data_IF_180094644379
#
_entry.id   IF_180094644379
#
_cell.length_a   1.000
_cell.length_b   1.000
_cell.length_c   1.000
_cell.angle_alpha   90.00
_cell.angle_beta   90.00
_cell.angle_gamma   90.00
#
_symmetry.space_group_name_H-M   'P 1'
#
loop_
_entity.id
_entity.type
_entity.pdbx_description
1 polymer ?
#
# COMPACT_ATOMS: atom_id res chain seq x y z
N UNK A 1 45.78 1.27 -28.28
CA UNK A 1 45.35 0.24 -28.20
C UNK A 1 44.27 0.59 -26.75
N UNK A 2 43.04 1.33 -27.32
CA UNK A 2 42.06 1.87 -26.19
C UNK A 2 41.67 0.54 -25.90
N UNK A 3 40.89 0.60 -24.56
CA UNK A 3 39.76 0.22 -24.02
C UNK A 3 39.39 -0.09 -22.12
N UNK A 4 39.09 1.46 -22.16
CA UNK A 4 39.19 1.72 -21.02
C UNK A 4 37.79 0.81 -20.69
N UNK A 5 37.39 0.05 -19.31
CA UNK A 5 36.45 -0.79 -19.39
C UNK A 5 36.01 -0.35 -17.99
N UNK A 6 34.82 0.61 -17.53
CA UNK A 6 34.96 0.87 -16.46
C UNK A 6 33.52 0.26 -16.11
N UNK A 7 33.02 -0.82 -15.24
CA UNK A 7 31.75 -1.51 -14.72
C UNK A 7 31.72 -0.41 -13.67
N UNK A 8 30.42 0.52 -13.97
CA UNK A 8 30.26 1.44 -12.39
C UNK A 8 29.27 0.15 -12.32
N UNK A 9 29.37 -0.60 -11.01
CA UNK A 9 28.12 -1.45 -10.63
C UNK A 9 26.91 -0.20 -9.67
N UNK A 10 26.21 0.48 -10.81
CA UNK A 10 25.23 0.70 -9.85
C UNK A 10 24.07 0.26 -9.54
N UNK A 11 24.21 0.05 -8.01
CA UNK A 11 23.66 -0.84 -7.39
C UNK A 11 22.43 0.13 -6.54
N UNK A 12 21.41 0.40 -7.63
CA UNK A 12 20.05 1.51 -7.31
C UNK A 12 19.20 0.50 -6.49
N UNK A 13 19.18 -0.20 -5.53
CA UNK A 13 17.90 -0.99 -5.32
C UNK A 13 17.14 -0.38 -3.74
N UNK A 14 16.89 0.85 -3.63
CA UNK A 14 16.62 1.07 -1.96
C UNK A 14 15.52 2.53 -2.32
N UNK A 15 14.84 2.13 -3.18
CA UNK A 15 13.27 2.68 -2.71
C UNK A 15 12.53 2.25 -1.76
N UNK A 16 13.10 2.59 -0.29
CA UNK A 16 12.20 2.49 1.27
C UNK A 16 11.00 3.23 0.40
N UNK A 17 9.94 2.29 -0.31
CA UNK A 17 8.96 2.90 -0.75
C UNK A 17 8.30 3.32 0.81
N UNK A 18 8.29 4.50 1.59
CA UNK A 18 7.41 4.49 2.38
C UNK A 18 5.46 4.75 1.84
N UNK A 19 5.07 3.42 2.13
CA UNK A 19 3.42 3.34 1.02
C UNK A 19 2.74 4.26 2.43
N UNK A 20 2.82 5.53 2.13
CA UNK A 20 1.87 6.44 2.78
C UNK A 20 0.69 6.62 2.53
N UNK A 21 -0.39 5.60 2.32
CA UNK A 21 -1.45 5.02 2.44
C UNK A 21 -2.66 6.67 3.07
N UNK A 22 -3.03 7.20 2.25
CA UNK A 22 -4.07 8.45 2.98
C UNK A 22 -5.73 7.97 3.27
N UNK A 23 -6.46 9.00 3.73
CA UNK A 23 -7.74 8.88 4.56
C UNK A 23 -8.10 8.85 2.70
N UNK A 24 -9.54 8.35 2.46
CA UNK A 24 -9.62 8.45 0.93
C UNK A 24 -9.40 7.22 -0.45
N UNK A 25 -8.14 6.64 0.10
CA UNK A 25 -7.81 6.19 -0.64
C UNK A 25 -8.12 4.57 -0.83
N UNK A 26 -8.29 3.83 -1.78
CA UNK A 26 -8.61 2.36 -2.24
C UNK A 26 -7.55 1.36 -1.73
N UNK A 27 -7.49 0.18 -1.13
CA UNK A 27 -6.72 -0.64 -1.30
C UNK A 27 -7.17 -2.13 -0.70
N UNK A 28 -5.96 -3.00 -1.02
CA UNK A 28 -6.85 -4.46 -1.38
C UNK A 28 -5.62 -5.24 -0.94
N UNK A 29 -5.49 -6.53 -0.41
CA UNK A 29 -4.98 -7.22 0.13
C UNK A 29 -4.40 -7.61 -1.20
N UNK A 30 -3.11 -8.51 -1.14
CA UNK A 30 -2.51 -9.10 -2.83
C UNK A 30 -3.21 -10.41 -2.51
N UNK A 31 -3.71 -11.28 -1.86
CA UNK A 31 -4.58 -12.71 -1.78
C UNK A 31 -5.82 -12.23 -2.18
N UNK A 32 -6.63 -11.11 -2.38
CA UNK A 32 -8.11 -11.18 -1.92
C UNK A 32 -8.82 -10.14 -3.25
N UNK A 33 -10.09 -10.13 -3.86
CA UNK A 33 -10.56 -9.86 -4.52
C UNK A 33 -11.15 -8.32 -4.27
N UNK A 34 -11.00 -8.19 -2.65
CA UNK A 34 -12.15 -7.07 -2.05
C UNK A 34 -11.13 -5.71 -1.85
N UNK A 35 -11.81 -4.77 -2.37
CA UNK A 35 -11.26 -3.66 -2.07
C UNK A 35 -12.04 -2.62 -1.04
N UNK A 36 -11.24 -2.41 -0.23
CA UNK A 36 -11.09 -1.70 1.19
C UNK A 36 -10.92 -0.06 0.83
N UNK A 37 -11.99 1.05 1.52
CA UNK A 37 -11.36 2.52 1.31
C UNK A 37 -11.26 2.75 3.15
N UNK A 38 -9.50 3.37 2.85
CA UNK A 38 -9.57 3.91 3.76
C UNK A 38 -10.25 5.65 4.78
N UNK A 39 -10.82 4.80 5.83
CA UNK A 39 -11.80 6.00 6.43
C UNK A 39 -11.36 6.94 7.82
N UNK A 40 -10.35 6.38 8.04
CA UNK A 40 -8.83 6.57 9.25
C UNK A 40 -8.04 6.07 9.02
N UNK A 41 -6.98 7.05 9.90
CA UNK A 41 -5.57 6.88 9.78
C UNK A 41 -5.43 7.65 11.44
N UNK A 42 -4.69 6.76 12.13
CA UNK A 42 -4.20 7.54 13.46
C UNK A 42 -2.50 6.64 13.23
N UNK A 43 -1.97 7.84 14.28
CA UNK A 43 -0.53 6.79 14.58
C UNK A 43 -0.25 5.49 15.20
N UNK A 44 -1.43 4.65 15.36
CA UNK A 44 -1.67 3.29 15.90
C UNK A 44 -2.27 2.52 14.67
N UNK A 45 -3.19 2.98 14.18
CA UNK A 45 -4.20 2.17 13.52
C UNK A 45 -4.59 2.95 12.25
N UNK A 46 -5.34 1.88 11.44
CA UNK A 46 -5.56 2.53 9.98
C UNK A 46 -7.60 1.43 10.44
N UNK A 47 -8.54 2.31 10.03
CA UNK A 47 -9.82 2.28 9.61
C UNK A 47 -9.92 1.91 8.46
N UNK A 48 -10.65 0.58 8.03
CA UNK A 48 -10.87 0.40 6.55
C UNK A 48 -12.62 0.20 6.30
N UNK A 49 -12.93 0.42 5.44
CA UNK A 49 -14.46 0.54 5.45
C UNK A 49 -14.32 -0.57 3.50
N UNK A 50 -15.67 -1.59 4.13
CA UNK A 50 -15.75 -2.25 2.22
C UNK A 50 -17.38 -2.20 2.31
N UNK A 51 -18.15 -1.41 1.55
CA UNK A 51 -19.37 -0.97 0.88
C UNK A 51 -19.33 -2.13 0.14
N UNK A 52 -19.86 -3.18 0.18
CA UNK A 52 -20.27 -4.64 -0.69
C UNK A 52 -22.00 -4.61 -0.17
N UNK A 53 -22.72 -4.51 -1.30
CA UNK A 53 -24.25 -4.11 -1.72
C UNK A 53 -25.03 -4.81 -0.65
N UNK A 54 -25.51 -4.09 0.61
CA UNK A 54 -26.15 -4.20 1.42
C UNK A 54 -25.94 -4.16 2.92
N UNK A 55 -24.21 -4.69 2.78
CA UNK A 55 -23.55 -4.81 4.56
C UNK A 55 -22.20 -3.71 4.70
N UNK A 56 -22.09 -3.07 5.30
CA UNK A 56 -20.95 -1.81 5.72
C UNK A 56 -20.41 -2.92 6.15
N UNK A 57 -19.05 -3.23 6.09
CA UNK A 57 -18.08 -4.49 6.81
C UNK A 57 -16.68 -3.49 7.00
N UNK A 58 -16.29 -3.33 8.39
CA UNK A 58 -15.11 -2.67 9.14
C UNK A 58 -14.29 -3.75 9.94
N UNK A 59 -12.93 -3.06 9.17
CA UNK A 59 -11.64 -3.46 9.59
C UNK A 59 -11.11 -2.99 10.18
N UNK A 60 -10.61 -3.37 11.24
CA UNK A 60 -9.18 -2.20 12.10
C UNK A 60 -7.69 -2.92 11.71
N UNK A 61 -6.94 -2.28 11.08
CA UNK A 61 -5.80 -2.58 11.50
C UNK A 61 -5.12 -2.03 11.99
N UNK A 62 -4.09 -2.44 13.16
CA UNK A 62 -3.22 -1.54 14.32
C UNK A 62 -2.13 -1.97 13.87
N UNK A 63 -1.67 -1.80 12.60
CA UNK A 63 -0.27 -1.58 11.88
C UNK A 63 -0.52 -0.56 10.79
N UNK A 64 -0.39 1.23 10.80
CA UNK A 64 -0.18 2.08 10.19
C UNK A 64 0.22 2.37 8.98
N UNK A 65 1.47 1.35 9.07
CA UNK A 65 1.83 0.97 7.58
C UNK A 65 0.96 0.59 6.69
N UNK A 66 0.49 -0.64 6.82
CA UNK A 66 -0.91 -1.31 6.47
C UNK A 66 0.00 -1.96 4.67
N UNK A 67 1.28 -2.56 5.42
CA UNK A 67 1.94 -3.42 4.32
C UNK A 67 1.64 -4.38 3.93
N UNK A 68 0.76 -4.89 4.11
CA UNK A 68 0.15 -6.10 3.71
C UNK A 68 -0.90 -5.73 2.49
N UNK A 69 -0.91 -4.35 2.36
CA UNK A 69 -2.39 -3.98 1.21
C UNK A 69 -1.40 -3.08 0.16
N UNK A 70 -1.71 -3.38 -0.85
CA UNK A 70 -1.60 -2.71 -2.09
C UNK A 70 -2.88 -1.57 -2.44
N UNK A 71 -1.98 -0.54 -2.68
CA UNK A 71 -3.13 0.92 -3.33
C UNK A 71 -3.82 0.56 -4.76
N UNK A 72 -5.08 0.39 -4.58
CA UNK A 72 -5.68 0.03 -5.81
C UNK A 72 -6.94 1.65 -6.09
N UNK A 73 -7.78 0.92 -7.20
CA UNK A 73 -8.61 2.08 -7.38
C UNK A 73 -9.92 2.22 -6.48
N UNK A 74 -10.93 3.13 -6.44
CA UNK A 74 -11.77 2.56 -5.80
C UNK A 74 -13.21 2.35 -6.63
N UNK A 75 -13.64 1.21 -6.28
CA UNK A 75 -14.99 0.40 -7.29
C UNK A 75 -16.33 1.31 -6.86
#
# INVERSE_FOLDING_TARGET
MKAMVFVILFIGLTSCNSRDLKIGECVQKPDSAVVWKIVQKDETQIILYQNQSQQMEKEIVVDPSADGYIKTECL
#
